data_IF_245067580212
#
_entry.id   IF_245067580212
#
_cell.length_a   1.000
_cell.length_b   1.000
_cell.length_c   1.000
_cell.angle_alpha   90.00
_cell.angle_beta   90.00
_cell.angle_gamma   90.00
#
_symmetry.space_group_name_H-M   'P 1'
#
loop_
_entity.id
_entity.type
_entity.pdbx_description
1 polymer ?
#
# COMPACT_ATOMS: atom_id res chain seq x y z
N UNK A 1 28.51 -11.77 3.73
CA UNK A 1 28.75 -10.23 3.01
C UNK A 1 28.99 -9.27 4.39
N UNK A 2 30.39 -8.24 3.90
CA UNK A 2 30.62 -7.29 5.11
C UNK A 2 30.32 -6.02 5.19
N UNK A 3 30.44 -5.33 6.15
CA UNK A 3 30.07 -4.04 6.27
C UNK A 3 30.72 -2.96 5.27
N UNK A 4 31.75 -3.23 4.60
CA UNK A 4 32.01 -2.13 3.58
C UNK A 4 30.72 -2.50 2.33
N UNK A 5 30.71 -3.93 1.71
CA UNK A 5 29.84 -4.49 1.05
C UNK A 5 27.99 -3.72 1.43
N UNK A 6 27.57 -4.10 2.50
CA UNK A 6 26.33 -3.57 2.98
C UNK A 6 26.23 -2.28 2.78
N UNK A 7 27.15 -1.45 2.57
CA UNK A 7 26.97 0.18 2.72
C UNK A 7 26.77 0.42 1.30
N UNK A 8 27.96 -0.10 0.38
CA UNK A 8 27.44 0.23 -0.76
C UNK A 8 26.04 -0.34 -1.55
N UNK A 9 25.64 -1.29 -0.78
CA UNK A 9 23.92 -2.03 -1.44
C UNK A 9 23.06 -0.97 -0.78
N UNK A 10 23.30 -0.54 0.27
CA UNK A 10 22.29 0.53 0.98
C UNK A 10 22.42 2.10 0.25
N UNK A 11 23.74 2.43 -0.22
CA UNK A 11 24.18 3.56 -0.86
C UNK A 11 23.53 3.21 -2.56
N UNK A 12 23.28 2.20 -2.97
CA UNK A 12 22.84 2.16 -4.27
C UNK A 12 21.37 2.28 -4.37
N UNK A 13 20.81 0.80 -3.56
CA UNK A 13 19.65 0.70 -2.99
C UNK A 13 18.92 2.13 -2.58
N UNK A 14 19.11 1.56 -1.34
CA UNK A 14 18.37 2.55 -0.01
C UNK A 14 18.20 3.80 -0.05
N UNK A 15 19.43 4.33 -0.55
CA UNK A 15 20.02 5.87 -0.58
C UNK A 15 19.02 6.93 -1.58
N UNK A 16 19.19 6.21 -2.94
CA UNK A 16 18.43 7.03 -3.77
C UNK A 16 16.79 7.04 -3.66
N UNK A 17 16.17 5.77 -3.40
CA UNK A 17 14.94 5.57 -2.66
C UNK A 17 13.95 6.44 -1.82
N UNK A 18 15.29 6.24 -0.52
CA UNK A 18 14.58 7.09 0.47
C UNK A 18 14.68 8.80 0.24
N UNK A 19 15.60 9.17 -0.79
CA UNK A 19 15.85 10.39 -0.83
C UNK A 19 14.40 11.00 -1.79
N UNK A 20 13.85 10.17 -2.55
CA UNK A 20 12.71 10.34 -3.32
C UNK A 20 11.49 10.28 -2.18
N UNK A 21 11.74 9.31 -1.42
CA UNK A 21 10.15 9.08 -0.75
C UNK A 21 10.51 9.30 0.34
N UNK A 22 10.82 10.34 0.88
CA UNK A 22 11.90 10.79 2.73
C UNK A 22 10.45 11.19 3.37
N UNK A 23 9.63 11.67 2.95
CA UNK A 23 7.80 11.88 3.85
C UNK A 23 7.11 10.70 3.97
N UNK A 24 7.84 9.17 3.69
CA UNK A 24 6.89 8.30 3.29
C UNK A 24 7.33 7.27 4.83
N UNK A 25 8.53 7.49 5.60
CA UNK A 25 9.37 6.55 6.25
C UNK A 25 9.59 7.21 7.60
N UNK A 26 9.40 7.23 8.28
CA UNK A 26 10.02 7.84 9.53
C UNK A 26 11.59 7.04 9.56
N UNK A 27 11.32 5.52 9.63
CA UNK A 27 12.46 5.08 9.87
C UNK A 27 12.90 4.05 9.11
N UNK A 28 14.21 3.72 9.10
CA UNK A 28 14.64 2.52 8.43
C UNK A 28 14.86 1.41 9.56
N UNK A 29 14.24 0.51 8.78
CA UNK A 29 14.14 -0.89 9.71
C UNK A 29 15.51 -2.00 9.04
N UNK A 30 16.34 -2.29 10.17
CA UNK A 30 17.16 -3.47 9.70
C UNK A 30 17.74 -4.21 11.32
N UNK A 31 18.46 -5.50 11.38
CA UNK A 31 18.13 -6.18 12.41
C UNK A 31 19.74 -5.42 13.53
N UNK A 32 20.59 -6.15 14.41
CA UNK A 32 21.68 -5.59 14.89
C UNK A 32 22.81 -6.39 14.50
N UNK A 33 22.75 -7.39 13.23
CA UNK A 33 23.87 -7.91 13.06
C UNK A 33 25.30 -7.24 13.06
N UNK A 34 26.74 -7.52 13.74
CA UNK A 34 27.57 -6.95 13.86
C UNK A 34 27.97 -5.93 12.54
N UNK A 35 27.88 -6.33 11.13
CA UNK A 35 27.70 -5.61 10.25
C UNK A 35 26.96 -3.65 9.84
N UNK A 36 26.06 -4.59 10.79
CA UNK A 36 24.69 -3.42 10.41
C UNK A 36 24.96 -2.37 11.94
N UNK A 37 25.30 -2.79 12.86
CA UNK A 37 25.57 -2.04 13.92
C UNK A 37 26.76 -1.84 14.04
N UNK A 38 27.88 -1.42 12.73
CA UNK A 38 29.43 -1.36 13.06
C UNK A 38 29.51 0.52 12.84
N UNK A 39 30.57 1.32 13.77
CA UNK A 39 30.49 2.15 13.78
C UNK A 39 30.59 2.96 11.92
N UNK A 40 31.30 1.91 11.02
CA UNK A 40 30.99 2.43 9.31
C UNK A 40 29.94 2.52 9.30
N UNK A 41 28.53 2.36 9.68
CA UNK A 41 27.38 1.92 9.05
C UNK A 41 26.51 3.38 9.79
N UNK A 42 26.40 3.01 11.39
CA UNK A 42 26.01 4.24 12.17
C UNK A 42 26.50 5.65 11.73
N UNK A 43 27.67 5.70 12.14
CA UNK A 43 28.12 7.67 11.46
C UNK A 43 27.77 7.25 9.99
N UNK A 44 27.54 5.95 8.82
CA UNK A 44 26.98 6.13 7.57
C UNK A 44 25.72 7.19 7.53
N UNK A 45 24.82 6.33 8.20
CA UNK A 45 23.24 6.79 8.42
C UNK A 45 23.20 7.87 8.98
N UNK A 46 24.10 8.95 10.03
CA UNK A 46 23.89 10.00 10.91
C UNK A 46 24.38 11.09 9.86
N UNK A 47 25.45 10.78 8.97
CA UNK A 47 25.45 11.47 8.07
C UNK A 47 24.86 12.66 7.57
N UNK A 48 25.03 14.09 7.42
CA UNK A 48 24.13 14.91 6.88
C UNK A 48 23.65 14.60 5.66
N UNK A 49 24.14 14.14 4.45
CA UNK A 49 23.77 13.57 2.78
C UNK A 49 23.48 12.91 3.08
N UNK A 50 22.94 11.84 4.05
CA UNK A 50 22.25 10.30 4.30
C UNK A 50 21.21 10.98 4.97
N UNK A 51 21.24 11.29 6.39
CA UNK A 51 20.08 11.41 6.86
C UNK A 51 19.17 10.50 7.06
N UNK A 52 19.44 8.73 6.96
CA UNK A 52 18.19 8.17 7.45
C UNK A 52 17.98 7.84 8.66
N UNK A 53 17.51 8.07 9.86
CA UNK A 53 16.64 7.44 11.16
C UNK A 53 16.43 5.65 10.47
N UNK A 54 17.36 5.11 11.64
CA UNK A 54 17.47 3.65 11.95
C UNK A 54 16.31 3.43 13.05
N UNK A 55 15.59 2.17 12.66
CA UNK A 55 14.83 1.63 14.16
C UNK A 55 15.50 1.40 14.96
N UNK A 56 15.10 1.21 15.92
CA UNK A 56 15.78 0.87 17.79
C UNK A 56 15.25 -0.52 16.84
N UNK A 57 16.43 -1.74 16.90
CA UNK A 57 15.42 -3.02 16.67
C UNK A 57 16.40 -4.21 18.03
N UNK A 58 15.65 -4.76 18.72
CA UNK A 58 15.82 -5.72 19.72
C UNK A 58 16.36 -7.16 18.72
N UNK A 59 17.49 -7.57 20.25
CA UNK A 59 18.59 -8.71 19.45
C UNK A 59 18.05 -9.61 19.86
N UNK A 60 17.87 -10.75 18.67
CA UNK A 60 17.27 -11.74 18.88
C UNK A 60 15.92 -12.09 18.51
N UNK A 61 15.49 -11.38 17.60
CA UNK A 61 14.05 -10.68 17.53
C UNK A 61 13.40 -11.22 16.45
N UNK A 62 14.10 -12.08 15.34
CA UNK A 62 13.80 -12.16 13.89
C UNK A 62 11.90 -12.71 13.76
N UNK A 63 11.15 -12.59 14.29
CA UNK A 63 9.75 -13.30 15.07
C UNK A 63 9.18 -11.51 14.24
N UNK A 64 9.94 -10.68 14.78
CA UNK A 64 9.59 -8.74 14.86
C UNK A 64 9.88 -8.43 13.51
N UNK A 65 10.73 -9.24 12.09
CA UNK A 65 11.58 -9.15 11.55
C UNK A 65 10.52 -8.98 10.04
N UNK A 66 9.91 -7.92 9.55
CA UNK A 66 9.08 -8.66 8.61
C UNK A 66 9.72 -9.84 7.11
N UNK A 67 10.63 -9.40 6.98
CA UNK A 67 11.59 -10.10 5.74
C UNK A 67 11.52 -11.62 6.15
N UNK A 68 11.63 -11.78 7.08
CA UNK A 68 12.01 -13.05 7.52
C UNK A 68 10.61 -14.20 7.47
N UNK A 69 9.71 -13.41 7.42
CA UNK A 69 7.83 -14.06 6.86
C UNK A 69 7.98 -13.99 4.99
N UNK A 70 8.99 -13.93 4.44
CA UNK A 70 8.83 -13.56 2.78
C UNK A 70 9.71 -15.08 2.58
N UNK A 71 10.10 -16.29 3.78
CA UNK A 71 10.29 -17.62 3.55
C UNK A 71 9.53 -18.48 3.83
N UNK A 72 8.29 -17.74 4.55
CA UNK A 72 7.09 -18.55 4.57
C UNK A 72 6.80 -19.63 3.33
N UNK A 73 6.63 -20.48 3.38
CA UNK A 73 6.00 -21.71 1.76
C UNK A 73 5.05 -21.00 1.48
N UNK A 74 4.08 -20.48 2.17
CA UNK A 74 2.51 -19.54 1.37
C UNK A 74 2.84 -18.35 0.90
N UNK A 75 3.82 -17.91 0.77
CA UNK A 75 4.02 -16.42 0.37
C UNK A 75 5.11 -16.31 -0.68
N UNK A 76 4.52 -15.87 -2.37
CA UNK A 76 4.93 -15.40 -3.37
C UNK A 76 5.27 -14.25 -3.22
N UNK A 77 6.51 -13.88 -2.94
CA UNK A 77 7.20 -12.28 -3.42
C UNK A 77 7.18 -12.10 -5.25
N UNK A 78 5.76 -11.01 -5.09
CA UNK A 78 5.94 -10.81 -6.92
C UNK A 78 6.13 -9.24 -7.16
N UNK A 79 7.05 -8.54 -7.28
CA UNK A 79 7.64 -7.33 -7.55
C UNK A 79 6.60 -6.81 -8.83
N UNK A 80 5.76 -5.86 -8.16
CA UNK A 80 5.16 -4.93 -9.07
C UNK A 80 5.98 -4.38 -10.25
N UNK A 81 5.42 -4.27 -11.39
CA UNK A 81 6.52 -3.71 -12.59
C UNK A 81 6.44 -1.92 -12.84
N UNK A 82 7.01 -1.71 -11.87
CA UNK A 82 6.52 0.06 -11.79
C UNK A 82 6.92 0.64 -13.39
N UNK A 83 7.61 -0.16 -14.09
CA UNK A 83 8.79 0.22 -15.59
C UNK A 83 7.39 -0.11 -16.53
N UNK A 84 6.13 -0.98 -16.82
CA UNK A 84 5.45 -1.10 -17.51
C UNK A 84 4.43 0.00 -17.69
N UNK A 85 4.45 0.89 -16.48
CA UNK A 85 3.27 2.12 -16.18
C UNK A 85 4.16 3.51 -16.21
N UNK A 86 3.27 4.63 -16.41
CA UNK A 86 3.93 6.34 -16.62
C UNK A 86 4.75 6.38 -15.20
N UNK A 87 5.61 7.07 -15.37
CA UNK A 87 7.39 7.34 -14.09
C UNK A 87 5.99 8.33 -13.33
N UNK A 88 4.95 8.67 -13.08
CA UNK A 88 4.38 9.04 -12.20
C UNK A 88 3.51 8.65 -11.23
N UNK A 89 3.75 6.97 -11.60
CA UNK A 89 2.60 5.64 -10.76
C UNK A 89 4.25 5.28 -9.61
N UNK A 90 5.11 5.92 -9.94
CA UNK A 90 6.46 5.68 -8.88
C UNK A 90 6.26 7.11 -8.10
N UNK A 91 5.23 8.13 -7.98
CA UNK A 91 5.10 8.51 -6.86
C UNK A 91 3.92 8.05 -5.83
N UNK A 92 4.49 7.16 -5.18
CA UNK A 92 3.79 6.39 -4.39
C UNK A 92 2.96 6.97 -3.08
N UNK A 93 2.83 8.30 -3.14
CA UNK A 93 1.75 9.05 -2.46
C UNK A 93 0.48 9.43 -3.02
N UNK A 94 0.18 9.20 -4.10
CA UNK A 94 -0.59 9.42 -5.17
C UNK A 94 -1.70 7.91 -5.21
N UNK A 95 -1.02 6.57 -4.64
CA UNK A 95 -1.60 6.01 -4.44
C UNK A 95 -1.96 5.04 -5.69
N UNK A 96 -1.99 5.51 -6.83
CA UNK A 96 -2.27 5.41 -7.64
C UNK A 96 -2.07 3.69 -8.42
N UNK A 97 -0.95 3.06 -7.44
CA UNK A 97 -0.64 1.93 -7.48
C UNK A 97 -1.13 0.76 -6.70
N UNK A 98 -2.27 1.21 -6.00
CA UNK A 98 -3.30 -0.14 -5.53
C UNK A 98 -3.87 -0.12 -6.21
N UNK A 99 -4.74 0.66 -6.94
CA UNK A 99 -5.80 0.01 -8.33
C UNK A 99 -5.38 -1.13 -9.13
N UNK A 100 -3.93 -0.50 -9.40
CA UNK A 100 -3.28 -1.07 -10.66
C UNK A 100 -2.40 -2.72 -10.20
N UNK A 101 -2.15 -2.56 -8.86
CA UNK A 101 -2.09 -4.11 -7.91
C UNK A 101 -3.06 -5.19 -7.90
N UNK A 102 -4.27 -4.57 -7.92
CA UNK A 102 -5.83 -5.10 -7.86
C UNK A 102 -6.17 -5.86 -9.17
N UNK A 103 -5.58 -5.05 -10.22
CA UNK A 103 -5.69 -4.92 -11.12
C UNK A 103 -5.13 -6.51 -11.84
N UNK A 104 -3.98 -6.15 -11.71
CA UNK A 104 -2.48 -7.05 -11.96
C UNK A 104 -2.96 -8.75 -11.60
N UNK A 105 -3.37 -8.95 -10.07
CA UNK A 105 -3.69 -9.74 -8.87
C UNK A 105 -4.99 -10.37 -9.75
N UNK A 106 -6.00 -9.51 -10.00
CA UNK A 106 -7.19 -10.48 -10.70
C UNK A 106 -7.07 -10.60 -12.15
N UNK A 107 -6.12 -10.47 -12.41
CA UNK A 107 -5.94 -11.16 -14.22
C UNK A 107 -5.63 -12.38 -13.97
N UNK A 108 -4.73 -12.70 -12.74
CA UNK A 108 -4.33 -14.28 -12.33
C UNK A 108 -5.52 -14.79 -11.38
N UNK A 109 -6.07 -14.25 -10.84
CA UNK A 109 -7.34 -14.77 -9.62
C UNK A 109 -8.24 -13.96 -9.69
N UNK A 110 -9.20 -15.14 -9.60
CA UNK A 110 -10.85 -14.66 -9.34
C UNK A 110 -11.54 -14.02 -7.93
N UNK A 111 -10.73 -14.21 -6.53
CA UNK A 111 -10.96 -13.45 -5.57
C UNK A 111 -10.01 -13.29 -5.00
N UNK A 112 -9.54 -12.02 -4.58
CA UNK A 112 -8.49 -11.46 -3.56
C UNK A 112 -8.78 -10.63 -2.39
N UNK A 113 -7.96 -10.75 -1.69
CA UNK A 113 -8.01 -9.98 -0.18
C UNK A 113 -7.17 -9.42 -0.06
N UNK A 114 -7.00 -7.64 -0.32
CA UNK A 114 -5.97 -6.93 -0.20
C UNK A 114 -6.03 -6.43 1.08
N UNK A 115 -4.39 -6.45 1.91
CA UNK A 115 -4.77 -5.52 2.84
C UNK A 115 -3.11 -5.22 3.17
N UNK A 116 -3.61 -3.80 3.72
CA UNK A 116 -1.55 -2.86 4.17
C UNK A 116 -1.57 -3.64 5.00
N UNK A 117 0.24 -3.75 4.99
CA UNK A 117 0.79 -3.82 5.50
C UNK A 117 0.69 -4.09 6.83
N UNK A 118 0.20 -3.14 7.83
CA UNK A 118 -0.40 -2.94 8.91
C UNK A 118 -1.31 -3.61 9.35
N UNK A 119 -1.72 -4.41 8.71
CA UNK A 119 -2.96 -4.73 9.34
C UNK A 119 -2.48 -6.71 9.88
N UNK A 120 -3.28 -6.51 11.00
CA UNK A 120 -3.09 -8.14 11.26
C UNK A 120 -4.28 -8.63 11.36
N UNK A 121 -4.77 -9.81 10.75
CA UNK A 121 -5.58 -10.81 11.10
C UNK A 121 -5.20 -11.60 12.63
N UNK A 122 -6.75 -11.58 13.36
CA UNK A 122 -6.85 -12.17 14.56
C UNK A 122 -7.93 -13.29 14.44
N UNK A 123 -7.38 -13.91 14.58
CA UNK A 123 -8.33 -15.91 14.95
C UNK A 123 -9.75 -15.29 15.89
N UNK A 124 -11.05 -15.93 15.52
CA UNK A 124 -11.59 -15.20 16.36
C UNK A 124 -12.48 -16.68 16.91
N UNK A 125 -13.16 -16.99 18.09
CA UNK A 125 -13.26 -18.32 18.41
C UNK A 125 -15.10 -18.62 17.82
N UNK A 126 -14.98 -17.61 16.97
CA UNK A 126 -16.70 -17.59 15.94
C UNK A 126 -16.65 -17.86 15.02
N UNK A 127 -15.48 -17.26 14.54
CA UNK A 127 -15.29 -16.98 13.10
C UNK A 127 -13.90 -17.23 12.10
N UNK A 128 -13.86 -18.40 11.60
CA UNK A 128 -12.21 -18.36 10.99
C UNK A 128 -11.88 -17.68 9.70
N UNK A 129 -11.25 -17.72 9.45
CA UNK A 129 -10.47 -17.09 7.83
C UNK A 129 -10.63 -17.73 7.06
N UNK A 130 -10.97 -19.45 7.00
CA UNK A 130 -11.25 -20.22 6.00
C UNK A 130 -12.84 -19.84 5.85
N UNK A 131 -13.86 -19.83 6.87
CA UNK A 131 -14.51 -19.59 6.76
C UNK A 131 -15.13 -17.97 6.20
N UNK A 132 -14.26 -16.63 6.80
CA UNK A 132 -14.65 -15.67 5.90
C UNK A 132 -14.17 -15.91 4.70
N UNK A 133 -13.53 -16.57 3.71
CA UNK A 133 -13.41 -17.07 2.84
C UNK A 133 -14.03 -17.68 2.03
N UNK A 134 -14.87 -18.56 2.47
CA UNK A 134 -15.89 -19.49 1.86
C UNK A 134 -16.99 -18.32 1.99
N UNK A 135 -17.41 -17.81 2.93
CA UNK A 135 -18.41 -16.79 2.52
C UNK A 135 -18.52 -15.85 1.52
N UNK A 136 -17.20 -15.47 1.69
CA UNK A 136 -16.83 -14.82 0.65
C UNK A 136 -16.63 -14.71 -1.16
N UNK A 137 -16.90 -16.16 -1.51
CA UNK A 137 -16.57 -16.98 -2.34
C UNK A 137 -18.32 -17.33 -2.71
N UNK A 138 -19.13 -17.62 -1.85
CA UNK A 138 -20.42 -17.68 -2.11
C UNK A 138 -21.57 -17.22 -1.69
N UNK A 139 -20.66 -15.85 -1.85
CA UNK A 139 -21.77 -14.70 -1.94
C UNK A 139 -22.73 -14.52 -2.83
N UNK A 140 -24.02 -14.87 -2.88
CA UNK A 140 -25.22 -15.00 -3.79
C UNK A 140 -25.20 -14.04 -4.49
N UNK A 141 -24.90 -12.34 -3.89
CA UNK A 141 -24.61 -11.46 -4.71
C UNK A 141 -23.71 -10.80 -5.99
N UNK A 142 -23.97 -10.47 -6.77
CA UNK A 142 -23.53 -9.58 -7.77
C UNK A 142 -22.41 -8.85 -7.08
N UNK A 143 -22.62 -8.65 -6.46
CA UNK A 143 -21.36 -7.22 -5.56
C UNK A 143 -19.94 -7.57 -5.95
N UNK A 144 -19.31 -7.68 -6.58
CA UNK A 144 -17.58 -8.08 -6.43
C UNK A 144 -17.01 -7.49 -5.27
N UNK A 145 -17.10 -6.87 -4.94
CA UNK A 145 -16.03 -6.06 -3.77
C UNK A 145 -16.64 -5.67 -2.24
N UNK A 146 -15.55 -5.56 -1.73
CA UNK A 146 -16.47 -5.16 -0.57
C UNK A 146 -15.25 -4.40 0.72
N UNK A 147 -15.15 -3.47 1.11
CA UNK A 147 -14.52 -2.32 1.97
C UNK A 147 -15.04 -2.80 3.61
N UNK A 148 -14.29 -2.88 4.09
CA UNK A 148 -14.01 -3.26 5.50
C UNK A 148 -14.47 -2.35 6.43
N UNK A 149 -13.79 -1.18 6.50
CA UNK A 149 -13.88 -0.09 7.46
C UNK A 149 -13.84 1.67 7.01
N UNK A 150 -14.89 1.91 7.93
CA UNK A 150 -15.46 3.24 7.46
C UNK A 150 -14.32 4.59 7.89
N UNK A 151 -14.45 5.61 7.54
CA UNK A 151 -13.66 6.78 7.55
C UNK A 151 -14.03 7.75 9.07
N UNK A 152 -15.11 7.46 9.02
CA UNK A 152 -16.00 8.82 9.98
C UNK A 152 -16.31 10.03 9.22
N UNK A 153 -16.23 9.81 7.80
CA UNK A 153 -16.35 11.10 7.08
C UNK A 153 -17.26 10.26 5.56
N UNK A 154 -17.81 11.64 5.04
CA UNK A 154 -18.76 11.13 3.29
C UNK A 154 -17.35 11.27 2.17
N UNK A 155 -17.92 10.84 1.48
CA UNK A 155 -17.17 10.87 0.04
C UNK A 155 -16.86 11.91 -0.72
N UNK A 156 -18.01 12.93 -0.80
CA UNK A 156 -17.72 14.59 -1.01
C UNK A 156 -16.94 15.37 0.00
N UNK A 157 -16.32 14.78 1.44
CA UNK A 157 -15.71 15.46 2.34
C UNK A 157 -14.25 15.29 1.63
N UNK A 158 -13.80 13.66 1.02
CA UNK A 158 -12.34 13.86 1.12
C UNK A 158 -12.48 13.64 -0.24
N UNK A 159 -13.03 13.84 -1.22
CA UNK A 159 -12.83 14.05 -2.62
C UNK A 159 -12.78 15.19 -3.36
N UNK A 160 -11.11 15.71 -3.77
CA UNK A 160 -11.00 16.63 -4.77
C UNK A 160 -11.82 16.89 -5.38
N UNK A 161 -12.26 18.08 -6.03
CA UNK A 161 -13.32 18.76 -6.93
C UNK A 161 -12.81 18.32 -8.26
N UNK A 162 -11.52 18.89 -8.81
CA UNK A 162 -10.71 18.13 -9.73
C UNK A 162 -11.05 17.04 -10.45
N UNK A 163 -11.11 16.02 -9.16
CA UNK A 163 -11.10 14.59 -9.75
C UNK A 163 -12.94 14.17 -10.48
N UNK A 164 -14.00 15.34 -9.94
CA UNK A 164 -15.25 15.05 -11.09
C UNK A 164 -14.80 14.98 -12.57
N UNK A 165 -13.89 15.81 -13.31
CA UNK A 165 -13.67 15.65 -14.51
C UNK A 165 -13.60 14.17 -14.96
N UNK A 166 -13.02 13.44 -14.06
CA UNK A 166 -12.42 12.19 -14.58
C UNK A 166 -13.24 10.39 -13.80
N UNK A 167 -13.97 10.96 -12.55
CA UNK A 167 -15.03 9.79 -11.82
C UNK A 167 -15.97 11.05 -11.81
N UNK A 168 -17.03 10.71 -12.47
CA UNK A 168 -18.91 11.47 -12.86
C UNK A 168 -19.10 10.43 -11.39
N UNK A 169 -19.13 11.21 -10.11
CA UNK A 169 -19.45 10.80 -9.04
C UNK A 169 -20.29 11.90 -8.66
N UNK A 170 -21.71 11.37 -8.57
CA UNK A 170 -22.90 12.54 -8.08
C UNK A 170 -23.20 13.48 -6.79
N UNK A 171 -22.87 14.54 -7.09
CA UNK A 171 -22.89 15.20 -5.73
C UNK A 171 -23.55 15.14 -4.62
N UNK A 172 -24.95 14.77 -4.92
CA UNK A 172 -25.89 14.49 -3.89
C UNK A 172 -25.52 13.23 -3.18
N UNK A 173 -25.26 12.13 -3.75
CA UNK A 173 -24.79 10.62 -3.66
C UNK A 173 -24.00 11.02 -2.47
N UNK A 174 -22.74 11.51 -3.00
CA UNK A 174 -21.17 11.58 -2.91
C UNK A 174 -21.65 12.29 -0.99
N UNK A 175 -22.44 12.73 -0.72
CA UNK A 175 -22.29 14.16 0.38
C UNK A 175 -23.36 13.05 1.47
N UNK A 176 -23.74 12.13 0.89
CA UNK A 176 -24.32 11.38 2.05
C UNK A 176 -23.97 9.64 2.03
N UNK A 177 -22.84 9.45 0.89
CA UNK A 177 -22.29 7.86 1.24
C UNK A 177 -20.83 8.21 1.95
N UNK A 178 -21.41 7.33 3.02
CA UNK A 178 -20.13 7.17 3.76
C UNK A 178 -18.81 6.60 3.09
N UNK A 179 -17.74 7.23 3.54
CA UNK A 179 -16.49 6.35 2.78
C UNK A 179 -15.81 5.41 3.49
N UNK A 180 -15.88 4.36 2.73
CA UNK A 180 -14.71 3.33 3.70
C UNK A 180 -13.14 3.73 3.29
N UNK A 181 -12.29 3.11 4.08
CA UNK A 181 -11.02 2.82 4.04
C UNK A 181 -10.29 1.87 2.79
N UNK A 182 -9.40 2.20 2.48
CA UNK A 182 -8.93 1.28 1.16
C UNK A 182 -7.94 0.34 2.15
N UNK A 183 -7.80 -0.15 3.45
CA UNK A 183 -6.68 -0.59 4.02
C UNK A 183 -6.96 -1.71 4.45
N UNK A 184 -8.32 -2.95 4.40
CA UNK A 184 -8.82 -4.18 3.83
C UNK A 184 -9.44 -3.78 2.60
N UNK A 185 -9.65 -5.04 2.07
CA UNK A 185 -10.53 -4.75 0.40
C UNK A 185 -10.75 -5.88 0.10
N UNK A 186 -11.84 -6.58 0.09
CA UNK A 186 -11.98 -7.94 -0.62
C UNK A 186 -12.34 -7.56 -1.96
N UNK A 187 -11.90 -7.91 -3.66
CA UNK A 187 -12.51 -8.60 -4.64
C UNK A 187 -12.44 -9.50 -5.37
N UNK A 188 -14.04 -9.70 -5.59
CA UNK A 188 -14.35 -11.06 -6.41
C UNK A 188 -14.70 -10.15 -8.12
N UNK A 189 -13.63 -11.12 -9.34
CA UNK A 189 -13.79 -11.01 -10.13
C UNK A 189 -15.41 -11.00 -11.19
N UNK A 190 -16.48 -9.88 -10.80
CA UNK A 190 -17.70 -10.58 -11.38
C UNK A 190 -18.12 -8.97 -12.90
N UNK A 191 -18.51 -8.92 -13.63
CA UNK A 191 -18.66 -7.85 -14.61
C UNK A 191 -19.24 -6.63 -14.49
N UNK A 192 -19.75 -6.27 -12.79
CA UNK A 192 -19.89 -5.20 -12.34
C UNK A 192 -18.40 -4.55 -11.38
N UNK A 193 -17.79 -5.77 -10.82
CA UNK A 193 -16.50 -5.35 -10.04
C UNK A 193 -15.65 -5.00 -10.94
N UNK A 194 -15.62 -5.74 -12.11
CA UNK A 194 -14.48 -5.06 -13.12
C UNK A 194 -14.58 -3.91 -14.12
N UNK A 195 -15.96 -3.46 -14.28
CA UNK A 195 -16.64 -2.43 -14.71
C UNK A 195 -16.09 -1.10 -13.23
N UNK A 196 -15.82 -1.51 -12.49
CA UNK A 196 -15.73 -0.37 -11.03
C UNK A 196 -13.97 -0.32 -11.30
N UNK A 197 -13.48 -1.41 -11.64
CA UNK A 197 -11.63 -1.73 -11.34
C UNK A 197 -10.80 -0.94 -12.19
N UNK A 198 -12.04 -1.29 -14.10
CA UNK A 198 -11.44 -0.57 -15.35
C UNK A 198 -11.08 1.48 -15.01
N UNK A 199 -12.51 1.53 -14.14
CA UNK A 199 -12.94 3.12 -13.90
C UNK A 199 -11.46 3.47 -13.20
N UNK A 200 -11.04 2.97 -12.30
CA UNK A 200 -10.07 3.18 -11.10
C UNK A 200 -8.65 2.94 -11.51
N UNK A 201 -8.76 2.16 -12.59
CA UNK A 201 -7.51 1.83 -13.60
C UNK A 201 -7.14 2.97 -14.37
N UNK A 202 -8.42 3.57 -15.36
CA UNK A 202 -8.15 4.78 -16.25
C UNK A 202 -7.55 5.87 -15.19
N UNK A 203 -8.48 6.21 -13.91
CA UNK A 203 -8.22 7.00 -12.90
C UNK A 203 -6.61 7.09 -12.52
N UNK A 204 -5.94 5.96 -12.00
CA UNK A 204 -4.94 5.77 -11.82
C UNK A 204 -3.90 5.79 -13.04
N UNK A 205 -3.98 5.56 -14.19
CA UNK A 205 -3.07 6.07 -15.24
C UNK A 205 -3.60 7.24 -16.12
N UNK A 206 -4.49 8.49 -15.76
CA UNK A 206 -4.33 9.78 -16.11
C UNK A 206 -3.65 10.86 -14.89
N UNK A 207 -3.16 11.45 -15.13
CA UNK A 207 -1.76 11.66 -13.96
C UNK A 207 -2.93 12.69 -13.16
N UNK A 208 -3.68 13.52 -13.89
CA UNK A 208 -4.61 14.10 -13.53
C UNK A 208 -5.62 14.04 -12.65
N UNK A 209 -5.51 12.58 -11.83
CA UNK A 209 -7.01 12.10 -11.79
C UNK A 209 -6.83 11.90 -10.41
N UNK A 210 -5.76 11.00 -10.03
CA UNK A 210 -5.61 10.79 -8.00
C UNK A 210 -4.73 11.56 -7.44
N UNK A 211 -4.13 12.94 -8.31
CA UNK A 211 -3.70 13.98 -7.71
C UNK A 211 -4.21 15.41 -8.82
N UNK A 212 -5.25 15.64 -8.96
CA UNK A 212 -5.42 16.94 -9.31
C UNK A 212 -4.64 18.11 -8.64
N UNK A 213 -4.40 19.04 -9.46
CA UNK A 213 -3.68 20.51 -9.30
C UNK A 213 -4.54 20.92 -7.37
N UNK A 214 -3.42 21.01 -6.54
CA UNK A 214 -4.30 21.62 -5.26
C UNK A 214 -4.59 20.30 -4.42
N UNK A 215 -4.41 19.13 -4.85
CA UNK A 215 -4.86 18.05 -3.87
C UNK A 215 -3.84 17.74 -2.84
N UNK A 216 -4.33 17.68 -1.50
CA UNK A 216 -3.50 17.55 -0.06
C UNK A 216 -3.37 16.43 0.25
N UNK A 217 -2.63 15.37 1.13
CA UNK A 217 -3.05 14.09 1.43
C UNK A 217 -4.03 14.38 3.07
N UNK A 218 -3.80 15.43 3.38
CA UNK A 218 -4.08 16.05 4.92
C UNK A 218 -5.31 16.60 4.63
N UNK A 219 -6.47 16.50 5.30
CA UNK A 219 -7.23 17.01 5.26
C UNK A 219 -7.51 18.59 6.34
N UNK A 220 -6.89 19.44 6.16
CA UNK A 220 -6.82 21.26 7.04
C UNK A 220 -7.61 21.07 7.41
N UNK A 221 -7.91 20.70 8.70
CA UNK A 221 -9.13 21.23 10.00
C UNK A 221 -9.40 22.84 9.38
N UNK A 222 -10.30 23.07 8.74
CA UNK A 222 -10.66 24.45 9.36
C UNK A 222 -11.84 24.59 10.55
#
# INVERSE_FOLDING_TARGET
MNKEVYREILKKNLLPFWKRNRAMFDEFQQDNDPKHASHLLTRWFWHPRVSIPVMKWPSQSPDLNPIEHLNCPFVELQPFPFQDYPLYVNQLYEYRWKNLVIAEVLRKYDLIIYADSSVIFKESNTTSFEKFIEDASSLKYDIGTILLSTTGHTIKAATHPGMHKYLPIDDTISSKTQMYGATVMLWRKTPISMQILKTLVICSLLQGCMNPKGAVLWCNQV
#
